data_IF_694930631291
#
_entry.id   IF_694930631291
#
_cell.length_a   1.000
_cell.length_b   1.000
_cell.length_c   1.000
_cell.angle_alpha   90.00
_cell.angle_beta   90.00
_cell.angle_gamma   90.00
#
_symmetry.space_group_name_H-M   'P 1'
#
loop_
_entity.id
_entity.type
_entity.pdbx_description
1 polymer ?
#
# COMPACT_ATOMS: atom_id res chain seq x y z
N UNK A 1 13.28 -22.49 -25.71
CA UNK A 1 13.92 -21.40 -24.90
C UNK A 1 13.13 -20.06 -25.79
N UNK A 2 12.41 -19.28 -24.61
CA UNK A 2 12.06 -18.00 -25.54
C UNK A 2 12.26 -17.00 -24.55
N UNK A 3 12.99 -15.63 -25.52
CA UNK A 3 13.74 -14.88 -24.81
C UNK A 3 12.92 -13.88 -24.07
N UNK A 4 13.18 -13.76 -22.78
CA UNK A 4 12.60 -12.54 -21.93
C UNK A 4 13.18 -11.35 -22.95
N UNK A 5 12.34 -10.80 -23.30
CA UNK A 5 12.49 -9.13 -24.18
C UNK A 5 12.61 -8.11 -22.77
N UNK A 6 14.18 -7.73 -22.85
CA UNK A 6 14.42 -6.72 -21.99
C UNK A 6 13.25 -5.64 -22.11
N UNK A 7 12.66 -5.31 -21.08
CA UNK A 7 11.85 -4.13 -20.55
C UNK A 7 12.30 -3.20 -21.47
N UNK A 8 11.90 -2.48 -22.24
CA UNK A 8 12.00 -0.90 -22.62
C UNK A 8 11.28 -0.11 -21.07
N UNK A 9 12.32 0.29 -20.52
CA UNK A 9 11.73 1.15 -19.35
C UNK A 9 11.53 2.07 -19.90
N UNK A 10 9.81 2.73 -19.45
CA UNK A 10 9.18 4.35 -20.57
C UNK A 10 9.98 5.07 -19.50
N UNK A 11 10.50 6.06 -20.45
CA UNK A 11 11.41 7.36 -19.56
C UNK A 11 10.29 7.91 -18.68
N UNK A 12 9.25 8.15 -19.06
CA UNK A 12 8.15 8.79 -18.30
C UNK A 12 7.61 8.34 -17.27
N UNK A 13 7.61 6.67 -17.49
CA UNK A 13 7.42 5.83 -16.09
C UNK A 13 9.09 6.11 -15.21
N UNK A 14 10.11 6.15 -15.47
CA UNK A 14 11.07 6.39 -14.53
C UNK A 14 11.06 7.61 -13.89
N UNK A 15 10.74 8.85 -15.03
CA UNK A 15 10.76 10.10 -14.28
C UNK A 15 9.54 10.13 -13.18
N UNK A 16 8.47 9.38 -13.63
CA UNK A 16 7.21 9.08 -12.16
C UNK A 16 8.01 8.56 -11.09
N UNK A 17 8.51 7.62 -11.06
CA UNK A 17 8.77 7.16 -10.23
C UNK A 17 10.30 8.32 -9.35
N UNK A 18 10.78 8.75 -10.14
CA UNK A 18 12.06 9.56 -9.28
C UNK A 18 11.06 10.70 -8.77
N UNK A 19 10.37 10.87 -9.46
CA UNK A 19 9.36 12.49 -9.27
C UNK A 19 8.73 12.08 -7.57
N UNK A 20 7.79 10.98 -7.50
CA UNK A 20 7.26 10.51 -6.23
C UNK A 20 8.61 10.26 -5.08
N UNK A 21 9.67 9.39 -5.63
CA UNK A 21 10.55 9.61 -4.47
C UNK A 21 10.94 10.72 -4.27
N UNK A 22 11.16 11.47 -4.66
CA UNK A 22 11.59 12.94 -4.36
C UNK A 22 10.38 13.98 -3.21
N UNK A 23 9.11 13.51 -3.56
CA UNK A 23 8.46 14.40 -2.88
C UNK A 23 7.79 13.14 -1.57
N UNK A 24 7.88 12.03 -1.70
CA UNK A 24 7.38 11.29 -0.61
C UNK A 24 8.62 10.68 0.21
N UNK A 25 9.81 10.09 0.11
CA UNK A 25 11.06 10.13 0.59
C UNK A 25 12.18 11.07 1.01
N UNK A 26 11.74 12.04 0.32
CA UNK A 26 12.70 13.34 -0.07
C UNK A 26 11.90 14.83 1.01
N UNK A 27 10.71 14.63 1.27
CA UNK A 27 9.94 15.48 1.85
C UNK A 27 9.67 16.80 0.84
N UNK A 28 9.80 16.91 -0.35
CA UNK A 28 9.85 17.93 -0.83
C UNK A 28 8.71 18.36 -1.48
N UNK A 29 7.82 19.54 -1.24
CA UNK A 29 6.99 19.86 -2.34
C UNK A 29 6.64 20.13 -3.50
N UNK A 30 5.66 19.20 -4.19
CA UNK A 30 5.57 18.88 -5.59
C UNK A 30 6.11 20.32 -6.39
N UNK A 31 5.94 21.57 -5.67
CA UNK A 31 6.56 22.89 -6.52
C UNK A 31 8.43 22.60 -6.46
N UNK A 32 8.86 22.10 -5.36
CA UNK A 32 10.17 21.95 -4.95
C UNK A 32 10.46 20.77 -6.13
N UNK A 33 9.70 19.61 -6.20
CA UNK A 33 10.06 18.48 -7.13
C UNK A 33 9.86 18.77 -8.55
N UNK A 34 9.30 20.33 -9.19
CA UNK A 34 9.21 20.48 -10.38
C UNK A 34 10.35 21.05 -11.16
N UNK A 35 10.61 22.22 -10.22
CA UNK A 35 12.10 22.83 -10.19
C UNK A 35 13.08 22.35 -10.08
N UNK A 36 13.07 21.25 -9.63
CA UNK A 36 14.32 20.09 -9.16
C UNK A 36 14.72 19.37 -10.67
N UNK A 37 13.48 19.24 -10.89
CA UNK A 37 13.51 17.79 -12.04
C UNK A 37 13.33 19.12 -13.83
N UNK A 38 12.83 19.97 -13.72
CA UNK A 38 13.14 21.55 -14.85
C UNK A 38 11.92 21.12 -15.16
N UNK A 39 10.99 20.34 -14.39
CA UNK A 39 9.71 19.92 -14.89
C UNK A 39 8.29 21.32 -14.82
N UNK A 40 7.20 21.26 -15.54
CA UNK A 40 5.87 22.43 -14.83
C UNK A 40 5.13 21.33 -13.40
N UNK A 41 4.75 22.14 -12.61
CA UNK A 41 4.09 22.18 -11.77
C UNK A 41 2.76 20.82 -11.78
N UNK A 42 2.34 21.19 -12.86
CA UNK A 42 0.88 20.23 -13.43
C UNK A 42 1.31 19.03 -13.75
N UNK A 43 2.50 18.93 -14.99
CA UNK A 43 3.54 17.63 -15.38
C UNK A 43 3.99 17.31 -13.74
N UNK A 44 4.63 17.24 -13.05
CA UNK A 44 5.20 16.73 -11.67
C UNK A 44 3.91 16.43 -11.29
N UNK A 45 2.82 17.69 -10.75
CA UNK A 45 1.28 16.69 -10.05
C UNK A 45 0.85 15.44 -10.73
N UNK A 46 1.01 15.22 -12.01
CA UNK A 46 0.57 14.13 -12.84
C UNK A 46 1.27 13.05 -12.76
N UNK A 47 2.76 13.36 -13.29
CA UNK A 47 3.95 12.00 -12.68
C UNK A 47 3.80 11.50 -11.46
N UNK A 48 3.56 12.73 -10.17
CA UNK A 48 3.71 11.48 -8.92
C UNK A 48 2.14 10.99 -8.84
N UNK A 49 1.07 11.22 -9.25
CA UNK A 49 0.08 10.76 -9.39
C UNK A 49 -0.19 9.25 -10.00
N UNK A 50 -0.11 9.30 -11.42
CA UNK A 50 0.46 8.12 -12.33
C UNK A 50 1.20 7.03 -11.26
N UNK A 51 2.41 7.78 -10.56
CA UNK A 51 3.21 6.19 -9.52
C UNK A 51 2.33 5.83 -8.83
N UNK A 52 1.25 6.35 -8.18
CA UNK A 52 0.72 6.42 -7.02
C UNK A 52 -0.32 5.28 -7.86
N UNK A 53 -1.16 5.20 -8.95
CA UNK A 53 -2.21 5.19 -9.40
C UNK A 53 -2.07 3.65 -9.81
N UNK A 54 -0.74 3.97 -10.17
CA UNK A 54 0.18 2.34 -10.91
C UNK A 54 0.56 1.40 -9.50
N UNK A 55 0.77 1.54 -8.46
CA UNK A 55 0.62 1.46 -7.57
C UNK A 55 2.55 1.40 -7.23
N UNK A 56 3.48 2.05 -7.69
CA UNK A 56 4.83 2.26 -7.62
C UNK A 56 4.68 2.64 -6.24
N UNK A 57 3.99 3.68 -5.43
CA UNK A 57 3.82 4.13 -4.22
C UNK A 57 3.31 3.58 -3.08
N UNK A 58 3.56 2.59 -2.50
CA UNK A 58 2.92 2.45 -1.01
C UNK A 58 3.31 3.18 0.14
N UNK A 59 1.96 3.74 0.62
CA UNK A 59 2.78 4.49 1.91
C UNK A 59 2.25 3.56 3.25
N UNK A 60 3.22 3.48 3.81
CA UNK A 60 2.65 2.68 5.57
C UNK A 60 2.82 3.54 6.63
N UNK A 61 2.24 3.92 7.73
CA UNK A 61 2.10 4.72 8.36
C UNK A 61 1.93 3.54 9.96
N UNK A 62 3.68 3.76 10.41
CA UNK A 62 4.13 3.13 11.68
C UNK A 62 3.26 3.80 12.94
N UNK A 63 2.18 3.51 13.95
CA UNK A 63 1.81 3.50 14.90
C UNK A 63 0.73 2.76 14.95
N UNK A 64 0.27 3.16 16.31
CA UNK A 64 -1.67 2.49 16.84
C UNK A 64 -2.23 3.25 17.22
N UNK A 65 -3.43 3.38 16.44
CA UNK A 65 -4.48 4.07 16.91
C UNK A 65 -5.03 3.53 18.31
N UNK A 66 -4.66 4.55 19.26
CA UNK A 66 -5.23 3.85 20.49
C UNK A 66 -6.76 3.30 20.63
N UNK A 67 -8.07 4.34 19.73
CA UNK A 67 -9.33 3.49 19.73
C UNK A 67 -9.03 2.26 19.06
N UNK A 68 -8.21 2.19 18.00
CA UNK A 68 -8.71 0.80 17.41
C UNK A 68 -8.30 -0.34 18.33
N UNK A 69 -7.26 -0.08 18.86
CA UNK A 69 -6.39 -1.04 19.93
C UNK A 69 -7.10 -1.52 20.87
N UNK A 70 -7.89 -0.56 21.50
CA UNK A 70 -9.33 -1.04 22.80
C UNK A 70 -10.14 -1.61 21.97
N UNK A 71 -10.57 -1.19 20.67
CA UNK A 71 -11.77 -2.16 19.88
C UNK A 71 -11.54 -3.35 19.71
N UNK A 72 -10.14 -3.76 18.97
CA UNK A 72 -9.33 -4.79 18.78
C UNK A 72 -9.67 -5.60 20.16
N UNK A 73 -9.37 -5.40 21.23
CA UNK A 73 -9.41 -6.02 22.81
C UNK A 73 -10.63 -6.38 23.42
N UNK A 74 -11.06 -5.35 22.99
CA UNK A 74 -13.24 -5.93 23.48
C UNK A 74 -13.51 -6.75 22.22
N UNK A 75 -13.69 -6.75 21.13
CA UNK A 75 -13.70 -7.51 20.28
C UNK A 75 -13.24 -9.24 20.51
N UNK A 76 -12.48 -9.30 20.77
CA UNK A 76 -11.54 -10.55 21.02
C UNK A 76 -11.88 -11.12 22.46
N UNK A 77 -11.79 -10.20 23.51
CA UNK A 77 -12.76 -10.73 24.60
C UNK A 77 -14.09 -11.39 24.29
N UNK A 78 -14.92 -10.47 23.53
CA UNK A 78 -16.12 -10.63 23.77
C UNK A 78 -16.79 -12.15 22.93
N UNK A 79 -15.77 -12.32 21.61
CA UNK A 79 -16.10 -13.57 20.43
C UNK A 79 -15.07 -14.63 20.79
N UNK A 80 -14.53 -14.09 21.79
CA UNK A 80 -13.32 -15.27 21.86
C UNK A 80 -12.19 -15.86 20.93
N UNK A 81 -12.15 -14.78 20.49
CA UNK A 81 -10.71 -14.69 19.12
C UNK A 81 -9.04 -14.55 19.71
N UNK A 82 -8.88 -15.55 18.79
CA UNK A 82 -7.32 -15.64 18.98
C UNK A 82 -6.40 -14.35 19.11
N UNK A 83 -7.40 -13.42 17.59
CA UNK A 83 -6.51 -12.44 16.89
C UNK A 83 -7.66 -11.78 16.45
N UNK A 84 -7.50 -10.15 16.15
CA UNK A 84 -9.06 -9.21 16.16
C UNK A 84 -7.56 -7.93 15.56
N UNK A 85 -7.79 -7.28 14.08
CA UNK A 85 -6.83 -6.19 13.69
C UNK A 85 -8.62 -5.54 12.93
N UNK A 86 -8.33 -3.97 13.63
CA UNK A 86 -9.63 -3.00 13.64
C UNK A 86 -8.66 -1.94 12.60
N UNK A 87 -8.80 -1.99 11.66
CA UNK A 87 -8.91 -0.65 10.31
C UNK A 87 -9.54 1.09 10.68
N UNK A 88 -8.98 1.60 10.80
CA UNK A 88 -9.46 3.06 10.73
C UNK A 88 -9.92 2.96 9.51
N UNK A 89 -11.57 3.70 9.62
CA UNK A 89 -12.15 4.65 8.67
C UNK A 89 -11.88 5.59 7.90
N UNK A 90 -11.63 4.97 6.47
CA UNK A 90 -11.19 6.30 5.68
C UNK A 90 -12.38 6.74 5.15
N UNK A 91 -13.43 6.77 5.21
CA UNK A 91 -15.10 7.17 4.82
C UNK A 91 -14.92 6.89 3.42
N UNK A 92 -14.99 5.58 3.11
CA UNK A 92 -15.36 5.22 1.93
C UNK A 92 -16.64 4.62 1.86
N UNK A 93 -17.26 4.64 0.72
CA UNK A 93 -18.58 4.21 0.60
C UNK A 93 -19.12 2.83 0.10
N UNK A 94 -19.99 2.35 1.10
CA UNK A 94 -20.02 0.71 0.97
C UNK A 94 -19.37 -0.04 1.63
N UNK A 95 -18.28 -0.86 0.65
CA UNK A 95 -17.18 -1.77 1.58
C UNK A 95 -15.99 -1.30 1.27
N UNK A 96 -15.20 -1.26 2.72
CA UNK A 96 -13.98 -0.60 2.85
C UNK A 96 -12.57 -1.32 2.41
N UNK A 97 -12.69 -1.12 1.30
CA UNK A 97 -11.83 -2.21 0.54
C UNK A 97 -10.42 -1.87 0.47
N UNK A 98 -10.12 -0.64 0.62
CA UNK A 98 -9.46 0.00 0.66
C UNK A 98 -8.30 0.34 1.95
N UNK A 99 -8.88 0.38 3.16
CA UNK A 99 -8.99 0.26 4.97
C UNK A 99 -8.16 -1.24 4.75
N UNK A 100 -9.36 -1.54 4.83
CA UNK A 100 -9.47 -3.77 4.83
C UNK A 100 -7.98 -4.40 4.16
N UNK A 101 -7.74 -3.57 2.89
CA UNK A 101 -7.02 -3.68 1.81
C UNK A 101 -5.55 -3.92 2.62
N UNK A 102 -5.03 -2.35 3.38
CA UNK A 102 -3.42 -2.14 3.65
C UNK A 102 -3.64 -3.30 5.27
N UNK A 103 -4.27 -2.89 5.91
CA UNK A 103 -4.82 -3.72 7.22
C UNK A 103 -4.43 -5.57 6.84
N UNK A 104 -5.00 -5.77 6.23
CA UNK A 104 -4.96 -7.53 5.75
C UNK A 104 -3.54 -7.49 4.96
N UNK A 105 -2.81 -6.45 3.86
CA UNK A 105 -2.13 -6.77 3.61
C UNK A 105 -0.80 -7.19 5.05
N UNK A 106 -1.20 -5.88 5.80
CA UNK A 106 0.13 -6.02 6.76
C UNK A 106 0.30 -7.61 7.79
N UNK A 107 -1.05 -8.02 8.41
CA UNK A 107 -1.45 -9.24 8.60
C UNK A 107 -0.56 -10.21 7.55
N UNK A 108 -0.75 -10.31 6.71
CA UNK A 108 -0.20 -11.55 5.73
C UNK A 108 0.98 -11.29 5.45
N UNK A 109 1.50 -10.39 5.21
CA UNK A 109 3.13 -10.06 5.34
C UNK A 109 3.87 -10.57 6.64
N UNK A 110 3.26 -10.00 7.98
CA UNK A 110 3.91 -10.82 9.50
C UNK A 110 3.28 -12.24 9.60
N UNK A 111 2.60 -12.45 9.08
CA UNK A 111 2.81 -13.53 9.26
C UNK A 111 3.18 -14.91 7.93
N UNK A 112 3.33 -14.70 6.81
CA UNK A 112 4.41 -15.10 5.90
C UNK A 112 6.04 -14.59 6.55
N UNK A 113 6.31 -13.56 7.04
CA UNK A 113 7.66 -13.40 7.42
C UNK A 113 8.08 -14.21 8.95
N UNK A 114 6.77 -14.35 9.69
CA UNK A 114 6.68 -15.08 10.80
C UNK A 114 7.56 -16.81 10.47
N UNK A 115 6.94 -17.04 9.49
CA UNK A 115 7.27 -18.36 8.91
C UNK A 115 6.70 -19.81 9.29
N UNK A 116 5.90 -19.55 10.40
CA UNK A 116 5.51 -20.76 11.45
C UNK A 116 4.46 -21.59 10.36
N UNK A 117 3.87 -21.45 9.16
CA UNK A 117 3.23 -21.87 8.90
C UNK A 117 3.78 -22.52 7.10
N UNK A 118 3.67 -23.38 6.70
CA UNK A 118 4.51 -23.90 5.53
C UNK A 118 3.10 -23.46 4.37
N UNK A 119 2.18 -23.63 4.51
CA UNK A 119 0.91 -23.77 3.26
C UNK A 119 0.28 -22.73 4.49
N UNK A 120 -0.59 -22.01 3.01
CA UNK A 120 -1.48 -20.94 3.23
C UNK A 120 -2.66 -21.20 2.78
N UNK A 121 -3.56 -21.80 2.78
CA UNK A 121 -5.25 -21.42 2.34
C UNK A 121 -5.51 -19.87 1.80
N UNK A 122 -5.70 -19.74 0.34
CA UNK A 122 -6.87 -18.97 -0.01
C UNK A 122 -8.05 -19.10 -0.33
N UNK A 123 -8.89 -18.05 0.62
CA UNK A 123 -10.53 -18.06 -0.60
C UNK A 123 -10.57 -17.17 -1.29
N UNK A 124 -11.49 -16.65 -2.08
CA UNK A 124 -12.01 -15.84 -2.88
C UNK A 124 -12.51 -14.60 -2.21
N UNK A 125 -13.07 -13.39 -3.18
CA UNK A 125 -13.37 -12.62 -2.10
C UNK A 125 -12.69 -10.74 -2.78
N UNK A 126 -13.42 -9.65 -3.05
CA UNK A 126 -13.03 -8.56 -3.16
C UNK A 126 -12.00 -8.30 -2.03
N UNK A 127 -12.44 -8.51 -1.20
CA UNK A 127 -11.58 -7.93 0.50
C UNK A 127 -10.09 -8.65 0.18
N UNK A 128 -10.16 -9.89 -0.05
CA UNK A 128 -8.53 -10.61 -0.34
C UNK A 128 -7.83 -10.46 -1.74
N UNK A 129 -8.55 -10.06 -2.32
CA UNK A 129 -8.14 -9.44 -3.46
C UNK A 129 -7.42 -8.05 -3.47
N UNK A 130 -8.12 -7.46 -2.90
CA UNK A 130 -7.42 -6.11 -2.47
C UNK A 130 -6.47 -6.02 -1.33
N UNK A 131 -6.42 -7.03 -0.34
CA UNK A 131 -5.19 -7.11 0.60
C UNK A 131 -3.84 -7.57 0.05
N UNK A 132 -4.52 -8.83 -1.31
CA UNK A 132 -2.68 -9.13 -1.93
C UNK A 132 -2.39 -8.09 -2.87
N UNK A 133 -3.39 -6.62 -3.36
CA UNK A 133 -3.01 -5.77 -4.07
C UNK A 133 -2.06 -4.95 -3.76
N UNK A 134 -2.37 -4.60 -2.33
CA UNK A 134 -1.32 -4.18 -1.34
C UNK A 134 -0.39 -4.61 -0.98
N UNK A 135 0.03 -6.29 -0.79
CA UNK A 135 1.27 -6.52 0.03
C UNK A 135 2.33 -6.12 -1.20
N UNK A 136 3.60 -6.05 -0.37
CA UNK A 136 5.17 -5.55 -1.29
C UNK A 136 5.14 -6.71 -2.07
N UNK A 137 5.63 -5.95 -3.33
CA UNK A 137 6.24 -6.61 -4.92
C UNK A 137 7.81 -6.94 -4.21
N UNK A 138 8.16 -8.40 -4.03
CA UNK A 138 9.40 -9.15 -3.84
C UNK A 138 10.09 -9.61 -5.11
#
# INVERSE_FOLDING_TARGET
MARRNGGTHDPEESLAIRAAWLHYAGGLTQAAVASRLGLTSVKTHRLIARAVADGAVKVSIDGEIVECAMLEDRLCQKFDLDFCEVAPDLGEDGLPLRALGIAGAGFLRREIERGDHAVIGLGHGRTLAAAVQQMPRF
#
